data_IF_938100168146
#
_entry.id   IF_938100168146
#
_cell.length_a   1.000
_cell.length_b   1.000
_cell.length_c   1.000
_cell.angle_alpha   90.00
_cell.angle_beta   90.00
_cell.angle_gamma   90.00
#
_symmetry.space_group_name_H-M   'P 1'
#
loop_
_entity.id
_entity.type
_entity.pdbx_description
1 polymer ?
#
# COMPACT_ATOMS: atom_id res chain seq x y z
N UNK A 1 -19.20 -8.42 -42.87
CA UNK A 1 -17.68 -8.02 -41.91
C UNK A 1 -16.37 -8.75 -42.44
N UNK A 2 -15.14 -8.10 -42.47
CA UNK A 2 -14.09 -9.49 -42.49
C UNK A 2 -13.95 -10.34 -41.13
N UNK A 3 -14.22 -11.55 -41.39
CA UNK A 3 -13.56 -12.43 -40.29
C UNK A 3 -12.75 -11.96 -39.17
N UNK A 4 -11.35 -11.68 -40.03
CA UNK A 4 -10.42 -11.19 -39.06
C UNK A 4 -10.73 -10.03 -38.21
N UNK A 5 -11.49 -9.31 -38.50
CA UNK A 5 -11.67 -7.63 -37.93
C UNK A 5 -12.61 -8.55 -36.56
N UNK A 6 -13.60 -9.36 -37.07
CA UNK A 6 -15.19 -9.80 -35.66
C UNK A 6 -13.56 -10.46 -35.34
N UNK A 7 -12.82 -11.09 -35.09
CA UNK A 7 -11.97 -12.30 -34.26
C UNK A 7 -10.98 -11.37 -33.07
N UNK A 8 -10.62 -9.82 -34.19
CA UNK A 8 -10.02 -9.08 -33.40
C UNK A 8 -10.55 -7.99 -32.61
N UNK A 9 -12.23 -8.00 -32.77
CA UNK A 9 -13.10 -7.66 -31.94
C UNK A 9 -13.26 -8.32 -30.85
N UNK A 10 -13.63 -9.28 -31.31
CA UNK A 10 -13.75 -10.65 -29.82
C UNK A 10 -12.36 -10.63 -29.41
N UNK A 11 -11.13 -10.88 -29.50
CA UNK A 11 -10.05 -10.78 -28.63
C UNK A 11 -9.86 -9.31 -28.47
N UNK A 12 -10.43 -8.39 -28.44
CA UNK A 12 -10.02 -6.86 -27.91
C UNK A 12 -11.01 -6.74 -26.68
N UNK A 13 -12.16 -7.41 -26.81
CA UNK A 13 -12.83 -7.53 -25.48
C UNK A 13 -12.60 -8.49 -24.65
N UNK A 14 -12.09 -9.82 -24.79
CA UNK A 14 -11.69 -10.52 -23.99
C UNK A 14 -10.37 -9.90 -22.99
N UNK A 15 -9.96 -9.42 -24.11
CA UNK A 15 -8.34 -8.37 -23.47
C UNK A 15 -9.04 -7.34 -22.21
N UNK A 16 -9.87 -6.46 -22.66
CA UNK A 16 -10.81 -5.60 -21.72
C UNK A 16 -11.14 -6.39 -20.39
N UNK A 17 -11.75 -7.26 -20.27
CA UNK A 17 -12.32 -8.52 -19.65
C UNK A 17 -11.08 -8.46 -18.72
N UNK A 18 -10.07 -9.01 -19.21
CA UNK A 18 -8.57 -9.55 -18.22
C UNK A 18 -8.32 -8.04 -17.26
N UNK A 19 -8.08 -7.01 -18.03
CA UNK A 19 -7.27 -5.66 -18.03
C UNK A 19 -8.55 -5.53 -16.65
N UNK A 20 -10.00 -5.25 -16.69
CA UNK A 20 -10.88 -4.72 -15.67
C UNK A 20 -10.30 -5.55 -14.26
N UNK A 21 -9.90 -6.90 -14.71
CA UNK A 21 -9.78 -7.70 -12.98
C UNK A 21 -8.98 -7.32 -12.74
N UNK A 22 -7.94 -7.11 -12.93
CA UNK A 22 -6.57 -6.26 -12.17
C UNK A 22 -7.11 -5.06 -11.18
N UNK A 23 -7.54 -3.57 -11.42
CA UNK A 23 -8.13 -3.10 -10.73
C UNK A 23 -9.09 -3.87 -9.42
N UNK A 24 -9.99 -4.73 -10.12
CA UNK A 24 -10.89 -5.67 -9.08
C UNK A 24 -10.24 -6.25 -8.09
N UNK A 25 -8.98 -6.64 -7.85
CA UNK A 25 -8.24 -7.52 -7.50
C UNK A 25 -7.49 -6.48 -6.63
N UNK A 26 -7.25 -5.52 -7.10
CA UNK A 26 -6.40 -4.56 -6.17
C UNK A 26 -7.30 -3.39 -4.99
N UNK A 27 -8.51 -3.52 -5.32
CA UNK A 27 -10.00 -2.67 -4.67
C UNK A 27 -10.03 -3.74 -3.54
N UNK A 28 -10.20 -4.92 -3.70
CA UNK A 28 -10.56 -5.97 -3.00
C UNK A 28 -9.45 -6.47 -1.85
N UNK A 29 -7.80 -6.26 -2.48
CA UNK A 29 -6.79 -6.14 -1.40
C UNK A 29 -6.70 -4.51 -0.12
N UNK A 30 -7.52 -3.65 -0.89
CA UNK A 30 -7.44 -2.38 -0.16
C UNK A 30 -7.25 -2.00 1.13
N UNK A 31 -8.49 -3.05 1.83
CA UNK A 31 -8.75 -2.78 3.35
C UNK A 31 -7.81 -3.88 4.18
N UNK A 32 -7.51 -5.14 3.40
CA UNK A 32 -6.27 -5.56 3.92
C UNK A 32 -4.87 -4.99 3.77
N UNK A 33 -4.83 -4.23 2.83
CA UNK A 33 -3.29 -4.10 2.77
C UNK A 33 -3.40 -2.64 3.85
N UNK A 34 -4.59 -2.10 3.84
CA UNK A 34 -4.71 -0.70 5.05
C UNK A 34 -3.97 -1.56 6.37
N UNK A 35 -4.85 -2.76 6.80
CA UNK A 35 -4.71 -3.04 8.10
C UNK A 35 -3.24 -3.89 8.36
N UNK A 36 -2.60 -4.05 7.39
CA UNK A 36 -1.07 -4.30 7.09
C UNK A 36 -0.04 -3.55 7.51
N UNK A 37 -0.39 -2.17 7.02
CA UNK A 37 0.11 -1.00 6.56
C UNK A 37 -0.04 -0.72 8.41
N UNK A 38 -1.29 -0.37 8.89
CA UNK A 38 -1.18 0.24 9.95
C UNK A 38 -0.57 -0.57 11.05
N UNK A 39 -0.63 -2.19 11.05
CA UNK A 39 0.45 -2.79 11.95
C UNK A 39 1.66 -2.73 11.82
N UNK A 40 2.77 -2.74 10.29
CA UNK A 40 3.73 -1.96 10.29
C UNK A 40 4.32 -0.92 11.15
N UNK A 41 3.15 -0.09 10.84
CA UNK A 41 3.23 1.70 11.86
C UNK A 41 3.50 1.37 13.18
N UNK A 42 2.50 0.53 13.83
CA UNK A 42 2.24 0.28 15.17
C UNK A 42 3.87 -0.83 15.81
N UNK A 43 3.67 -1.77 14.66
CA UNK A 43 5.40 -1.77 15.18
C UNK A 43 6.57 -1.00 15.10
N UNK A 44 6.88 -0.18 14.46
CA UNK A 44 8.17 0.38 14.22
C UNK A 44 7.72 1.63 15.61
N UNK A 45 6.37 1.89 15.76
CA UNK A 45 6.56 2.67 16.66
C UNK A 45 6.77 1.77 18.25
N UNK A 46 6.54 0.49 18.32
CA UNK A 46 6.46 -0.10 19.49
C UNK A 46 8.34 -0.34 20.07
N UNK A 47 9.19 -0.55 18.76
CA UNK A 47 10.65 -0.52 18.70
C UNK A 47 11.06 0.64 19.31
N UNK A 48 10.72 2.07 18.49
CA UNK A 48 11.03 2.87 18.39
C UNK A 48 10.77 2.98 20.58
N UNK A 49 9.75 3.24 20.68
CA UNK A 49 9.76 3.47 22.57
C UNK A 49 10.45 1.83 23.39
N UNK A 50 10.82 1.17 22.67
CA UNK A 50 11.96 0.39 23.16
C UNK A 50 13.30 0.77 23.24
N UNK A 51 13.63 1.63 22.09
CA UNK A 51 14.76 2.16 22.38
C UNK A 51 15.13 3.62 23.20
N UNK A 52 13.89 3.87 22.89
CA UNK A 52 13.59 5.17 24.20
C UNK A 52 13.70 4.81 25.65
N UNK A 53 12.81 3.93 25.70
CA UNK A 53 13.26 3.16 27.29
C UNK A 53 14.61 2.46 27.61
N UNK A 54 15.45 2.17 26.54
CA UNK A 54 16.59 1.94 26.87
C UNK A 54 17.66 3.47 27.41
N UNK A 55 17.33 4.03 26.56
CA UNK A 55 18.03 5.48 26.34
C UNK A 55 17.83 5.90 27.79
N UNK A 56 16.68 5.63 28.10
CA UNK A 56 16.24 6.53 29.42
C UNK A 56 17.07 5.64 30.71
N UNK A 57 16.79 4.08 30.95
CA UNK A 57 17.10 3.24 31.84
C UNK A 57 18.70 3.61 31.81
N UNK A 58 19.34 3.94 30.90
CA UNK A 58 20.86 4.11 30.96
C UNK A 58 20.88 5.28 31.72
N UNK A 59 20.47 6.37 31.26
CA UNK A 59 20.53 7.80 32.03
C UNK A 59 20.55 7.46 33.43
N UNK A 60 19.13 6.84 34.07
CA UNK A 60 19.15 6.40 35.41
C UNK A 60 20.24 5.71 36.16
N UNK A 61 20.80 4.54 35.48
CA UNK A 61 21.67 3.46 35.90
C UNK A 61 23.14 5.06 35.94
N UNK A 62 23.42 5.90 35.10
CA UNK A 62 24.01 7.02 35.41
C UNK A 62 23.99 7.63 36.53
N UNK A 63 22.83 8.19 37.23
CA UNK A 63 22.27 9.04 38.02
C UNK A 63 22.34 7.87 39.00
N UNK A 64 21.95 7.16 39.59
CA UNK A 64 22.27 6.05 40.70
C UNK A 64 24.05 6.00 40.76
N UNK A 65 24.52 5.69 39.85
CA UNK A 65 26.07 5.77 40.14
C UNK A 65 26.59 7.02 40.88
N UNK A 66 26.12 8.11 40.19
CA UNK A 66 26.27 9.91 40.76
C UNK A 66 25.60 9.28 42.03
N UNK A 67 24.34 8.95 42.29
CA UNK A 67 24.25 9.30 43.72
C UNK A 67 24.47 8.39 44.83
N UNK A 68 25.27 7.13 44.07
CA UNK A 68 26.35 6.26 44.96
C UNK A 68 27.62 6.71 45.33
N UNK A 69 28.11 7.72 44.46
CA UNK A 69 29.44 8.46 44.54
C UNK A 69 29.05 9.28 45.64
N UNK A 70 27.92 9.76 45.31
CA UNK A 70 28.05 11.33 46.50
C UNK A 70 27.77 10.87 47.88
N UNK A 71 26.79 9.80 47.54
CA UNK A 71 26.86 9.22 49.19
C UNK A 71 27.98 8.62 50.21
N UNK A 72 28.75 8.17 49.04
CA UNK A 72 30.16 7.46 49.76
C UNK A 72 30.86 8.91 50.13
N UNK A 73 31.34 9.96 49.23
CA UNK A 73 31.51 11.45 49.59
C UNK A 73 31.40 11.87 50.97
N UNK A 74 29.86 12.20 51.31
CA UNK A 74 29.20 12.49 52.43
C UNK A 74 29.49 11.89 53.60
N UNK A 75 29.18 10.78 53.08
CA UNK A 75 29.86 9.65 54.40
C UNK A 75 31.62 9.73 54.86
N UNK A 76 32.17 10.45 53.77
CA UNK A 76 33.80 10.45 54.06
C UNK A 76 33.93 11.45 55.05
N UNK A 77 33.09 12.46 54.50
CA UNK A 77 33.27 14.17 55.19
C UNK A 77 32.85 14.12 56.54
N UNK A 78 31.17 13.27 56.66
CA UNK A 78 31.19 13.64 58.21
C UNK A 78 32.32 12.47 58.99
N UNK A 79 32.97 11.63 58.61
CA UNK A 79 33.81 10.94 59.09
C UNK A 79 35.05 11.91 59.65
N UNK A 80 35.60 12.98 58.50
CA UNK A 80 36.54 13.72 58.52
C UNK A 80 36.34 15.09 59.87
N UNK A 81 35.30 14.93 59.51
CA UNK A 81 34.39 16.17 60.79
C UNK A 81 34.75 15.81 61.85
N UNK A 82 34.21 14.56 62.55
CA UNK A 82 34.60 13.87 63.56
C UNK A 82 35.74 14.18 64.13
N UNK A 83 36.29 13.94 62.95
CA UNK A 83 38.28 14.20 63.89
C UNK A 83 38.68 15.55 63.89
N UNK A 84 37.88 16.60 63.06
CA UNK A 84 38.91 17.45 63.19
C UNK A 84 38.78 19.03 64.50
N UNK A 85 39.40 19.25 64.89
CA UNK A 85 39.68 20.63 65.73
C UNK A 85 39.32 21.92 65.33
N UNK A 86 39.75 22.15 64.40
CA UNK A 86 39.89 23.26 63.35
C UNK A 86 39.00 23.97 62.75
N UNK A 87 38.25 25.49 63.33
CA UNK A 87 37.01 25.81 63.13
C UNK A 87 36.52 26.52 61.84
N UNK A 88 37.85 26.50 61.24
CA UNK A 88 38.05 26.87 59.69
C UNK A 88 38.42 25.58 58.69
N UNK A 89 38.41 24.72 58.97
CA UNK A 89 38.80 23.65 58.52
C UNK A 89 36.66 22.68 58.63
N UNK A 90 36.17 22.83 59.64
CA UNK A 90 34.89 22.54 59.83
C UNK A 90 34.34 23.25 59.11
N UNK A 91 34.38 24.31 58.78
CA UNK A 91 33.66 25.41 57.56
C UNK A 91 33.37 25.01 56.20
N UNK A 92 34.42 24.63 56.17
CA UNK A 92 34.75 23.95 54.88
C UNK A 92 34.29 22.85 54.24
N UNK A 93 34.16 22.34 55.36
CA UNK A 93 33.74 20.55 55.19
C UNK A 93 32.02 20.60 54.86
N UNK A 94 31.72 21.67 55.95
CA UNK A 94 30.23 22.21 55.73
C UNK A 94 29.75 22.18 54.75
N UNK A 95 30.52 22.94 53.94
CA UNK A 95 30.25 23.55 53.19
C UNK A 95 30.14 22.42 52.14
N UNK A 96 31.68 22.03 51.75
CA UNK A 96 31.31 20.70 50.69
C UNK A 96 30.29 19.33 50.97
N UNK A 97 29.85 19.33 52.24
CA UNK A 97 28.68 18.26 52.65
C UNK A 97 27.90 19.01 51.94
N UNK A 98 27.34 20.03 52.10
CA UNK A 98 26.07 20.75 51.70
C UNK A 98 26.26 20.74 50.43
N UNK A 99 27.37 21.11 49.47
CA UNK A 99 27.06 21.02 47.90
C UNK A 99 26.74 19.59 47.76
N UNK A 100 27.40 18.59 48.34
CA UNK A 100 27.26 17.05 47.56
C UNK A 100 26.01 16.38 48.16
N UNK A 101 25.33 17.29 49.38
CA UNK A 101 23.88 16.65 49.53
C UNK A 101 23.22 17.56 48.47
N UNK A 102 23.33 18.72 47.99
CA UNK A 102 22.17 18.95 46.75
C UNK A 102 22.39 18.53 45.63
N UNK A 103 23.86 17.89 45.69
CA UNK A 103 24.13 17.32 44.29
C UNK A 103 23.34 15.80 44.57
N UNK A 104 23.10 15.17 45.40
CA UNK A 104 22.66 13.57 46.03
C UNK A 104 20.79 13.90 45.65
N UNK A 105 20.29 14.73 46.29
CA UNK A 105 18.77 15.49 45.72
C UNK A 105 18.57 15.67 44.57
N UNK A 106 19.32 16.28 43.74
CA UNK A 106 19.23 16.72 42.43
C UNK A 106 19.44 15.20 41.81
N UNK A 107 20.59 14.48 41.81
CA UNK A 107 20.12 12.77 41.24
C UNK A 107 18.81 11.86 41.71
N UNK A 108 18.29 12.23 42.70
CA UNK A 108 17.50 11.28 43.01
C UNK A 108 16.40 12.32 42.65
N UNK A 109 16.00 12.91 42.73
CA UNK A 109 15.06 14.30 41.76
C UNK A 109 14.99 13.63 40.00
N UNK A 110 16.02 13.67 39.39
CA UNK A 110 16.28 13.18 38.07
C UNK A 110 16.06 11.70 37.73
N UNK A 111 16.60 11.10 38.67
CA UNK A 111 15.89 9.29 38.82
C UNK A 111 14.62 9.18 38.57
N UNK A 112 13.69 10.01 39.40
CA UNK A 112 12.07 9.95 39.47
C UNK A 112 11.58 10.54 38.11
N UNK A 113 11.97 11.81 37.67
CA UNK A 113 11.45 12.10 36.75
C UNK A 113 11.63 10.97 35.73
N UNK A 114 13.04 10.64 35.29
CA UNK A 114 13.40 9.49 34.09
C UNK A 114 12.36 8.40 34.72
N UNK A 115 11.97 7.74 35.66
CA UNK A 115 11.38 6.82 35.85
C UNK A 115 9.94 6.48 36.11
N UNK A 116 9.55 7.78 35.89
CA UNK A 116 8.12 8.39 35.87
C UNK A 116 7.73 8.50 33.87
N UNK A 117 8.81 8.82 33.39
CA UNK A 117 9.25 8.78 31.95
C UNK A 117 8.75 7.22 31.20
N UNK A 118 9.91 6.80 32.17
CA UNK A 118 9.86 5.19 31.68
C UNK A 118 8.69 4.29 31.52
N UNK A 119 7.58 4.98 32.64
CA UNK A 119 6.53 4.31 33.29
C UNK A 119 5.36 4.38 32.22
N UNK A 120 5.38 5.46 32.00
CA UNK A 120 4.67 6.70 30.65
C UNK A 120 4.79 5.83 29.08
N UNK A 121 5.99 5.56 29.06
CA UNK A 121 6.08 4.99 27.90
C UNK A 121 6.31 3.96 27.78
N UNK A 122 5.95 2.69 28.95
CA UNK A 122 5.56 1.42 29.23
C UNK A 122 4.34 1.17 29.15
N UNK A 123 3.33 2.50 29.53
CA UNK A 123 1.94 1.94 29.46
C UNK A 123 1.41 2.74 27.82
N UNK A 124 2.06 3.32 27.75
CA UNK A 124 1.83 3.53 25.78
C UNK A 124 2.22 2.17 25.04
N UNK A 125 3.32 1.34 25.32
CA UNK A 125 3.77 0.37 24.92
C UNK A 125 2.43 -0.52 24.55
N UNK A 126 2.38 -0.79 25.94
CA UNK A 126 1.12 -1.86 25.93
C UNK A 126 -0.24 -1.29 25.01
N UNK A 127 -0.42 -0.22 25.08
CA UNK A 127 -2.03 0.12 24.15
C UNK A 127 -1.35 0.09 22.98
N UNK A 128 -0.37 0.16 22.65
CA UNK A 128 0.18 -0.10 21.09
C UNK A 128 -0.35 -1.30 21.12
N UNK A 129 0.43 -2.17 21.54
CA UNK A 129 0.77 -3.96 21.58
C UNK A 129 -1.21 -4.47 21.55
N UNK A 130 -1.77 -3.79 22.17
CA UNK A 130 -3.31 -4.37 22.39
C UNK A 130 -4.17 -4.08 20.78
N UNK A 131 -3.66 -2.54 20.77
CA UNK A 131 -4.16 -1.81 19.44
C UNK A 131 -3.71 -3.52 17.90
N UNK A 132 -1.92 -3.23 18.01
CA UNK A 132 -1.65 -4.28 17.04
C UNK A 132 -2.33 -6.09 17.18
N UNK A 133 -2.54 -6.41 18.13
CA UNK A 133 -3.51 -7.46 18.20
C UNK A 133 -4.70 -7.67 17.70
N UNK A 134 -5.36 -6.48 17.53
CA UNK A 134 -6.84 -6.20 17.44
C UNK A 134 -6.77 -5.89 15.68
N UNK A 135 -5.44 -5.14 15.00
CA UNK A 135 -4.98 -5.08 13.74
C UNK A 135 -4.68 -6.50 13.13
N UNK A 136 -3.45 -7.24 14.17
CA UNK A 136 -3.53 -8.78 13.28
C UNK A 136 -4.63 -9.71 13.21
N UNK A 137 -5.74 -9.60 14.31
CA UNK A 137 -7.04 -10.17 13.80
C UNK A 137 -7.55 -10.13 12.86
N UNK A 138 -8.14 -8.64 12.64
CA UNK A 138 -8.90 -8.03 11.59
C UNK A 138 -7.74 -8.45 10.68
N UNK A 139 -6.68 -8.15 10.07
CA UNK A 139 -5.77 -8.78 9.07
C UNK A 139 -5.94 -10.33 8.70
N UNK A 140 -6.11 -11.23 9.65
CA UNK A 140 -6.32 -12.59 9.53
C UNK A 140 -7.98 -12.59 8.70
N UNK A 141 -8.83 -11.75 9.62
CA UNK A 141 -10.18 -12.28 8.58
C UNK A 141 -10.63 -11.67 7.41
N UNK A 142 -10.11 -10.78 7.00
CA UNK A 142 -9.81 -10.14 6.11
C UNK A 142 -8.83 -10.76 4.94
N UNK A 143 -7.73 -11.17 5.56
CA UNK A 143 -6.90 -12.61 4.42
C UNK A 143 -8.02 -13.36 4.03
N UNK A 144 -8.67 -14.35 4.90
CA UNK A 144 -9.10 -15.30 4.51
C UNK A 144 -10.41 -15.02 3.41
N UNK A 145 -11.13 -13.68 3.69
CA UNK A 145 -12.43 -13.43 2.62
C UNK A 145 -11.52 -12.91 1.36
N UNK A 146 -10.61 -12.38 1.55
CA UNK A 146 -9.95 -11.78 0.10
C UNK A 146 -9.91 -12.85 -0.80
N UNK A 147 -8.72 -13.74 0.05
CA UNK A 147 -8.48 -15.02 -0.58
C UNK A 147 -9.19 -15.79 -1.73
N UNK A 148 -10.22 -15.99 -0.93
CA UNK A 148 -11.32 -16.72 -1.58
C UNK A 148 -11.99 -15.62 -3.01
N UNK A 149 -12.44 -14.67 -2.94
CA UNK A 149 -12.91 -13.41 -3.88
C UNK A 149 -11.74 -13.81 -4.61
N UNK A 150 -10.60 -13.42 -4.59
CA UNK A 150 -9.30 -13.75 -5.44
C UNK A 150 -8.83 -14.38 -6.08
N UNK A 151 -9.28 -15.90 -5.89
CA UNK A 151 -9.09 -17.57 -5.99
C UNK A 151 -10.30 -17.13 -7.30
N UNK A 152 -11.33 -16.66 -6.71
CA UNK A 152 -12.56 -16.81 -8.03
C UNK A 152 -12.49 -15.55 -8.97
N UNK A 153 -11.59 -14.75 -8.93
CA UNK A 153 -11.39 -13.63 -9.75
C UNK A 153 -10.04 -14.30 -11.16
N UNK A 154 -9.25 -14.63 -10.02
CA UNK A 154 -8.32 -16.17 -10.83
C UNK A 154 -8.52 -16.80 -11.85
N UNK A 155 -9.38 -17.31 -11.41
CA UNK A 155 -10.45 -18.69 -11.76
C UNK A 155 -10.94 -18.09 -13.62
N UNK A 156 -11.70 -17.05 -13.01
CA UNK A 156 -12.94 -16.53 -14.39
C UNK A 156 -11.55 -15.85 -15.21
N UNK A 157 -10.33 -15.31 -14.46
CA UNK A 157 -9.02 -14.94 -15.59
C UNK A 157 -8.88 -15.93 -16.38
N UNK A 158 -8.40 -16.82 -15.97
CA UNK A 158 -7.31 -18.26 -16.57
C UNK A 158 -8.76 -18.71 -17.77
N UNK A 159 -10.46 -18.64 -17.62
CA UNK A 159 -11.48 -19.12 -18.17
C UNK A 159 -11.33 -18.28 -19.41
N UNK A 160 -10.88 -17.07 -19.28
CA UNK A 160 -10.93 -15.53 -20.25
C UNK A 160 -9.58 -16.17 -21.30
N UNK A 161 -8.48 -16.17 -20.46
CA UNK A 161 -7.45 -16.12 -21.13
C UNK A 161 -7.43 -17.58 -22.28
N UNK A 162 -8.04 -18.87 -21.67
CA UNK A 162 -8.42 -19.83 -22.67
C UNK A 162 -9.42 -19.76 -23.89
N UNK A 163 -10.21 -18.86 -23.57
CA UNK A 163 -11.06 -18.12 -24.86
C UNK A 163 -10.27 -17.67 -25.68
N UNK A 164 -9.20 -16.68 -25.42
CA UNK A 164 -8.42 -15.71 -26.06
C UNK A 164 -7.29 -16.81 -27.24
N UNK A 165 -7.13 -17.18 -25.97
CA UNK A 165 -5.91 -18.06 -26.97
C UNK A 165 -6.49 -19.21 -27.85
N UNK A 166 -7.77 -19.85 -27.83
CA UNK A 166 -8.87 -20.43 -28.53
C UNK A 166 -9.09 -19.61 -29.93
N UNK A 167 -8.97 -18.47 -30.04
CA UNK A 167 -9.16 -17.36 -31.11
C UNK A 167 -7.97 -16.69 -31.69
N UNK A 168 -6.73 -16.50 -31.01
CA UNK A 168 -5.41 -16.10 -31.61
C UNK A 168 -5.07 -17.76 -32.26
N UNK A 169 -5.27 -18.75 -32.17
CA UNK A 169 -5.07 -19.75 -32.80
C UNK A 169 -5.34 -19.58 -34.25
N UNK A 170 -6.63 -19.16 -33.88
CA UNK A 170 -7.53 -19.26 -35.50
C UNK A 170 -7.38 -18.10 -35.88
N UNK A 171 -6.73 -17.29 -35.67
CA UNK A 171 -6.16 -15.79 -35.78
C UNK A 171 -4.95 -15.47 -36.97
N UNK A 172 -5.13 -15.40 -38.23
CA UNK A 172 -3.64 -15.05 -38.93
C UNK A 172 -3.00 -14.01 -38.05
N UNK A 173 -1.50 -15.07 -37.88
CA UNK A 173 -0.42 -14.77 -37.34
C UNK A 173 0.23 -12.85 -37.28
N UNK A 174 0.15 -12.86 -38.41
CA UNK A 174 0.70 -11.34 -38.91
C UNK A 174 -0.95 -10.08 -38.59
N UNK A 175 -1.89 -10.55 -38.46
CA UNK A 175 -3.14 -9.71 -38.14
C UNK A 175 -3.32 -9.37 -36.61
N UNK A 176 -2.41 -10.74 -35.93
CA UNK A 176 -2.96 -10.42 -34.10
C UNK A 176 -1.57 -10.18 -34.10
N UNK A 177 -0.42 -9.97 -34.87
CA UNK A 177 0.61 -9.17 -34.54
C UNK A 177 0.59 -7.93 -34.41
N UNK A 178 0.29 -7.46 -35.73
CA UNK A 178 -0.66 -6.21 -35.88
C UNK A 178 -1.22 -5.37 -34.89
N UNK A 179 -2.31 -5.97 -34.25
CA UNK A 179 -2.89 -5.40 -33.01
C UNK A 179 -2.54 -5.68 -32.27
N UNK A 180 -1.47 -6.98 -31.60
CA UNK A 180 -0.52 -6.78 -30.50
C UNK A 180 0.26 -5.44 -30.61
N UNK A 181 0.94 -4.72 -31.76
CA UNK A 181 1.35 -3.74 -31.79
C UNK A 181 1.02 -2.02 -31.66
N UNK A 182 -0.06 -2.40 -31.53
CA UNK A 182 -0.91 -1.41 -31.67
C UNK A 182 -1.69 -1.38 -29.43
N UNK A 183 -1.46 -2.42 -29.65
CA UNK A 183 -2.56 -3.19 -27.95
C UNK A 183 -1.32 -2.19 -26.77
N UNK A 184 0.06 -2.20 -27.06
CA UNK A 184 1.43 -1.91 -26.41
C UNK A 184 0.93 -0.65 -25.59
N UNK A 185 0.91 0.05 -27.26
CA UNK A 185 0.63 1.82 -26.50
C UNK A 185 -1.01 2.20 -25.94
N UNK A 186 -1.95 1.64 -27.35
CA UNK A 186 -3.23 2.28 -27.86
C UNK A 186 -4.34 1.22 -26.07
N UNK A 187 -3.55 0.17 -25.62
CA UNK A 187 -4.31 -0.72 -24.53
C UNK A 187 -5.72 -1.20 -25.12
N UNK A 188 -6.73 -1.27 -23.75
CA UNK A 188 -7.83 -1.11 -24.29
C UNK A 188 -9.03 -0.34 -24.85
N UNK A 189 -8.21 0.50 -26.10
CA UNK A 189 -8.54 1.39 -27.12
C UNK A 189 -7.90 1.07 -28.27
N UNK A 190 -7.04 -0.18 -28.43
CA UNK A 190 -7.04 -0.36 -30.08
C UNK A 190 -7.74 -0.63 -30.66
N UNK A 191 -9.37 -1.34 -30.30
CA UNK A 191 -10.27 -1.20 -31.76
C UNK A 191 -10.91 -0.27 -31.20
N UNK A 192 -11.21 0.27 -31.84
CA UNK A 192 -12.59 1.32 -31.88
C UNK A 192 -13.66 1.56 -32.77
N UNK A 193 -14.61 2.06 -32.28
CA UNK A 193 -16.03 2.15 -33.49
C UNK A 193 -15.51 3.99 -33.49
N UNK A 194 -16.10 4.23 -35.15
CA UNK A 194 -16.49 5.44 -35.64
C UNK A 194 -17.79 5.35 -35.06
N UNK A 195 -18.08 7.02 -34.34
CA UNK A 195 -18.38 7.37 -33.44
C UNK A 195 -18.99 9.32 -34.36
N UNK A 196 -20.28 9.33 -35.21
CA UNK A 196 -20.79 10.53 -35.82
C UNK A 196 -19.18 11.22 -36.77
N UNK A 197 -19.06 10.00 -37.35
CA UNK A 197 -17.90 10.40 -38.28
C UNK A 197 -16.31 10.68 -37.72
N UNK A 198 -16.24 10.83 -36.18
CA UNK A 198 -14.98 10.54 -35.68
C UNK A 198 -14.66 9.52 -35.13
N UNK A 199 -13.11 9.50 -35.06
CA UNK A 199 -12.62 8.02 -34.20
C UNK A 199 -12.68 7.97 -33.21
N UNK A 200 -13.15 7.04 -32.29
CA UNK A 200 -13.87 6.73 -30.76
C UNK A 200 -12.33 6.35 -29.92
N UNK A 201 -11.48 6.70 -30.58
CA UNK A 201 -10.10 6.83 -29.74
C UNK A 201 -9.11 7.80 -29.42
N UNK A 202 -9.13 9.20 -31.00
CA UNK A 202 -8.55 9.89 -30.86
C UNK A 202 -9.57 11.45 -30.89
N UNK A 203 -10.92 10.73 -31.28
CA UNK A 203 -12.37 11.84 -31.41
C UNK A 203 -11.70 12.60 -32.95
N UNK A 204 -10.87 12.45 -33.35
CA UNK A 204 -10.44 13.60 -34.80
C UNK A 204 -11.31 13.15 -35.75
N UNK A 205 -12.47 13.64 -36.68
CA UNK A 205 -13.01 13.56 -37.88
C UNK A 205 -12.61 13.13 -39.14
N UNK A 206 -12.89 11.53 -39.21
CA UNK A 206 -12.22 11.29 -40.36
C UNK A 206 -12.89 11.96 -41.72
N UNK A 207 -12.04 11.93 -42.68
CA UNK A 207 -12.72 12.26 -44.25
C UNK A 207 -14.06 11.38 -44.35
N UNK A 208 -14.52 11.55 -45.59
CA UNK A 208 -15.24 10.94 -45.80
C UNK A 208 -15.07 9.54 -46.44
N UNK A 209 -14.02 9.70 -47.47
CA UNK A 209 -13.34 8.67 -48.07
C UNK A 209 -13.13 7.27 -46.95
N UNK A 210 -12.65 7.93 -45.99
CA UNK A 210 -11.96 6.73 -44.63
C UNK A 210 -13.94 6.35 -43.88
N UNK A 211 -14.52 7.31 -43.64
CA UNK A 211 -15.63 6.70 -43.24
C UNK A 211 -16.87 5.97 -44.42
N UNK A 212 -16.56 6.18 -45.63
CA UNK A 212 -16.85 5.03 -46.51
C UNK A 212 -16.46 3.93 -46.21
N UNK A 213 -15.41 3.84 -46.58
CA UNK A 213 -14.16 2.88 -46.47
C UNK A 213 -14.52 1.85 -45.68
N UNK A 214 -14.37 2.58 -44.54
CA UNK A 214 -14.97 1.23 -43.18
C UNK A 214 -16.00 1.11 -43.10
N UNK A 215 -17.28 2.08 -43.72
CA UNK A 215 -18.59 0.90 -43.76
C UNK A 215 -19.14 0.09 -44.47
N UNK A 216 -18.36 0.44 -45.78
CA UNK A 216 -18.32 -0.29 -47.00
C UNK A 216 -17.38 -1.47 -47.36
N UNK A 217 -16.22 -1.50 -46.65
CA UNK A 217 -15.20 -2.90 -47.24
C UNK A 217 -15.24 -3.20 -46.38
N UNK A 218 -14.86 -4.91 -46.73
CA UNK A 218 -14.17 -6.09 -45.58
C UNK A 218 -12.99 -5.65 -44.98
N UNK A 219 -11.85 -4.52 -44.99
CA UNK A 219 -11.06 -4.75 -44.75
C UNK A 219 -10.51 -4.26 -43.21
N UNK A 220 -9.56 -4.39 -42.94
CA UNK A 220 -9.42 -3.76 -41.71
C UNK A 220 -8.44 -2.03 -41.86
N UNK A 221 -9.14 -1.05 -41.52
CA UNK A 221 -8.87 0.53 -41.72
C UNK A 221 -8.35 0.36 -40.45
N UNK A 222 -7.44 1.86 -40.68
CA UNK A 222 -6.97 2.21 -39.15
C UNK A 222 -6.93 3.64 -39.15
N UNK A 223 -7.18 4.11 -38.51
CA UNK A 223 -6.96 5.70 -38.27
C UNK A 223 -6.15 6.43 -38.70
N UNK A 224 -6.35 7.42 -39.50
CA UNK A 224 -4.62 8.01 -40.21
C UNK A 224 -4.23 8.53 -39.12
N UNK A 225 -5.07 9.20 -38.25
CA UNK A 225 -4.35 10.28 -37.03
C UNK A 225 -3.75 9.92 -35.88
N UNK A 226 -4.25 8.61 -35.49
CA UNK A 226 -3.85 7.88 -34.21
C UNK A 226 -3.40 6.17 -34.46
N UNK A 227 -3.46 5.85 -35.73
CA UNK A 227 -3.29 4.59 -35.97
C UNK A 227 -3.91 3.24 -35.20
N UNK A 228 -5.05 3.28 -34.57
CA UNK A 228 -5.80 2.73 -34.09
C UNK A 228 -7.41 1.61 -35.00
N UNK A 229 -7.16 0.74 -34.70
CA UNK A 229 -8.40 -0.31 -35.60
C UNK A 229 -10.00 -0.34 -35.81
N UNK A 230 -10.18 0.84 -36.47
CA UNK A 230 -11.72 1.49 -37.31
C UNK A 230 -12.63 0.18 -36.95
N UNK A 231 -13.96 0.90 -36.81
CA UNK A 231 -14.67 -0.04 -36.97
C UNK A 231 -16.32 0.30 -36.91
N UNK A 232 -17.74 0.11 -37.77
CA UNK A 232 -18.55 0.42 -37.97
C UNK A 232 -19.77 -0.07 -36.36
N UNK A 233 -20.35 0.62 -36.15
CA UNK A 233 -20.90 0.84 -34.99
C UNK A 233 -22.39 0.15 -35.20
N UNK A 234 -22.86 -1.07 -34.61
CA UNK A 234 -23.78 -1.87 -35.56
C UNK A 234 -23.11 -3.40 -36.13
N UNK A 235 -22.39 -2.83 -36.80
CA UNK A 235 -21.36 -4.38 -37.81
C UNK A 235 -21.27 -5.56 -36.79
N UNK A 236 -21.16 -5.21 -35.36
CA UNK A 236 -20.68 -6.13 -34.53
C UNK A 236 -22.11 -6.58 -33.61
N UNK A 237 -23.10 -5.77 -33.09
CA UNK A 237 -24.17 -6.07 -32.30
C UNK A 237 -25.06 -7.24 -32.64
N UNK A 238 -25.36 -7.40 -34.09
CA UNK A 238 -25.49 -8.74 -34.99
C UNK A 238 -25.38 -10.17 -34.29
N UNK A 239 -24.38 -9.94 -33.62
CA UNK A 239 -23.44 -11.40 -33.53
C UNK A 239 -23.37 -11.78 -31.71
N UNK A 240 -23.59 -10.49 -30.84
CA UNK A 240 -24.01 -10.94 -30.01
C UNK A 240 -24.87 -10.48 -28.47
N UNK A 241 -25.96 -10.45 -28.98
CA UNK A 241 -26.69 -10.93 -28.35
C UNK A 241 -27.27 -12.23 -27.84
N UNK A 242 -26.72 -12.52 -26.34
CA UNK A 242 -27.89 -13.72 -25.60
C UNK A 242 -29.34 -13.59 -25.97
N UNK A 243 -29.67 -14.97 -26.28
CA UNK A 243 -31.19 -15.08 -26.69
C UNK A 243 -32.17 -14.40 -25.14
N UNK A 244 -32.78 -13.56 -25.89
CA UNK A 244 -33.94 -12.60 -25.01
C UNK A 244 -34.33 -13.78 -24.25
N UNK A 245 -34.30 -14.40 -23.31
CA UNK A 245 -35.31 -14.65 -22.07
C UNK A 245 -36.72 -14.17 -22.50
N UNK A 246 -38.10 -14.57 -22.95
CA UNK A 246 -39.28 -14.06 -23.38
C UNK A 246 -39.70 -14.15 -21.72
N UNK A 247 -39.92 -12.95 -21.70
CA UNK A 247 -40.95 -12.67 -20.19
C UNK A 247 -42.08 -13.18 -20.92
N UNK A 248 -42.62 -14.10 -20.94
CA UNK A 248 -43.98 -14.75 -20.74
C UNK A 248 -44.41 -14.47 -19.50
N UNK A 249 -45.53 -13.41 -19.31
CA UNK A 249 -46.46 -13.08 -18.97
C UNK A 249 -47.67 -14.60 -18.24
N UNK A 250 -47.32 -14.56 -17.25
CA UNK A 250 -48.63 -14.96 -16.05
C UNK A 250 -48.45 -14.16 -14.76
#
# INVERSE_FOLDING_TARGET
>A
MNTHLEQLIEISHLDKEIDSLEPLIREKRKDLDKALNDKEAKNKAILNLEEEKLALKLQVSKNEQTLQDTNAKIASIQKKMSEIKSERELRSLNIEEDIAKERSNQANREIENLQNEIKHKSEKQEDLKKEMLELEKLALELESLVENEIKNIKETQQIIFKKKEELVEKTEPKIYSFYERIRRWAKNTSIVTIKKQACGGCFIRLNDKIYTEVLTSGDMITCPYCGRILYAEGAYENSAQPPKESQELV
#
